data_IF_872032092278
#
_entry.id   IF_872032092278
#
_cell.length_a   1.000
_cell.length_b   1.000
_cell.length_c   1.000
_cell.angle_alpha   90.00
_cell.angle_beta   90.00
_cell.angle_gamma   90.00
#
_symmetry.space_group_name_H-M   'P 1'
#
loop_
_entity.id
_entity.type
_entity.pdbx_description
1 polymer ?
#
# COMPACT_ATOMS: atom_id res chain seq x y z
N UNK A 1 -12.03 -18.69 -8.05
CA UNK A 1 -10.39 -17.71 -8.04
C UNK A 1 -9.83 -17.79 -6.49
N UNK A 2 -8.68 -17.62 -6.40
CA UNK A 2 -8.01 -17.58 -4.75
C UNK A 2 -8.65 -16.34 -4.45
N UNK A 3 -8.80 -16.10 -3.18
CA UNK A 3 -9.24 -14.32 -3.39
C UNK A 3 -8.08 -13.15 -3.18
N UNK A 4 -7.81 -12.48 -3.80
CA UNK A 4 -6.47 -11.21 -3.84
C UNK A 4 -7.14 -9.92 -3.05
N UNK A 5 -6.19 -9.98 -2.19
CA UNK A 5 -6.69 -8.44 -1.09
C UNK A 5 -5.84 -7.35 -1.53
N UNK A 6 -6.62 -6.27 -1.66
CA UNK A 6 -6.46 -5.12 -2.33
C UNK A 6 -5.84 -4.17 -1.00
N UNK A 7 -4.53 -3.66 -0.44
CA UNK A 7 -4.22 -2.87 0.54
C UNK A 7 -3.96 -1.51 0.18
N UNK A 8 -5.19 -0.65 0.35
CA UNK A 8 -4.72 1.12 0.59
C UNK A 8 -4.13 1.36 1.66
N UNK A 9 -2.68 1.74 1.68
CA UNK A 9 -2.19 2.37 2.78
C UNK A 9 -2.05 3.92 2.82
N UNK A 10 -2.69 4.16 4.17
CA UNK A 10 -3.02 5.59 4.76
C UNK A 10 -2.99 6.41 3.71
N UNK A 11 -3.56 6.40 3.40
CA UNK A 11 -4.23 7.18 1.79
C UNK A 11 -5.05 7.88 2.89
N UNK A 12 -4.72 9.01 3.48
CA UNK A 12 -5.36 10.06 4.66
C UNK A 12 -5.80 11.60 4.11
N UNK A 13 -6.28 12.44 4.83
CA UNK A 13 -6.88 13.77 4.06
C UNK A 13 -5.09 14.22 4.39
N UNK A 14 -4.95 14.15 5.06
CA UNK A 14 -3.34 14.76 6.10
C UNK A 14 -1.81 14.69 4.92
N UNK A 15 -1.96 13.65 4.26
CA UNK A 15 -0.51 13.34 3.52
C UNK A 15 -0.82 14.36 2.20
N UNK A 16 -1.63 15.32 2.20
CA UNK A 16 -1.55 16.13 0.73
C UNK A 16 -1.50 17.50 1.27
N UNK A 17 -1.14 17.71 2.83
CA UNK A 17 -0.94 19.01 3.40
C UNK A 17 0.26 19.77 2.86
N UNK A 18 0.57 20.84 2.58
CA UNK A 18 1.35 21.46 2.14
C UNK A 18 2.64 21.67 3.15
N UNK A 19 2.72 21.25 4.12
CA UNK A 19 3.80 21.03 5.11
C UNK A 19 4.35 19.84 4.99
N UNK A 20 3.84 19.20 4.71
CA UNK A 20 5.29 17.75 3.50
C UNK A 20 6.14 17.85 2.75
N UNK A 21 5.76 18.86 1.59
CA UNK A 21 6.68 19.66 0.83
C UNK A 21 6.17 18.92 -0.24
N UNK A 22 6.80 19.58 -1.77
CA UNK A 22 6.58 18.38 -2.98
C UNK A 22 6.62 17.34 -2.86
N UNK A 23 5.70 16.24 -3.58
CA UNK A 23 5.31 15.01 -3.84
C UNK A 23 5.71 14.77 -5.04
N UNK A 24 5.83 13.46 -5.82
CA UNK A 24 5.99 12.69 -6.79
C UNK A 24 4.42 12.20 -7.98
N UNK A 25 4.08 11.46 -8.56
CA UNK A 25 3.27 11.03 -8.88
C UNK A 25 1.58 11.38 -8.66
N UNK A 26 1.67 12.71 -9.58
CA UNK A 26 0.25 13.45 -9.82
C UNK A 26 -0.83 12.28 -10.05
N UNK A 27 -0.54 10.99 -10.60
CA UNK A 27 -1.89 10.25 -11.08
C UNK A 27 -2.15 8.75 -10.12
N UNK A 28 -1.24 9.26 -8.58
CA UNK A 28 -1.77 8.37 -7.97
C UNK A 28 -2.42 8.04 -7.29
N UNK A 29 -3.71 8.98 -6.88
CA UNK A 29 -5.19 8.74 -6.45
C UNK A 29 -6.28 8.17 -7.82
N UNK A 30 -5.78 8.68 -9.09
CA UNK A 30 -6.34 8.29 -10.09
C UNK A 30 -6.65 6.54 -10.75
N UNK A 31 -4.61 6.51 -10.36
CA UNK A 31 -4.45 4.66 -10.06
C UNK A 31 -5.10 3.98 -8.85
N UNK A 32 -5.11 4.57 -7.83
CA UNK A 32 -5.87 4.21 -6.80
C UNK A 32 -7.11 3.69 -7.00
N UNK A 33 -7.78 4.95 -7.65
CA UNK A 33 -9.25 4.87 -8.29
C UNK A 33 -9.55 3.34 -8.89
N UNK A 34 -8.61 3.13 -9.82
CA UNK A 34 -9.13 2.20 -11.17
C UNK A 34 -8.92 0.69 -10.45
N UNK A 35 -8.05 0.65 -9.41
CA UNK A 35 -7.98 -0.47 -9.17
C UNK A 35 -9.10 -0.64 -7.89
N UNK A 36 -9.29 0.17 -7.13
CA UNK A 36 -10.44 0.44 -6.28
C UNK A 36 -11.60 -0.32 -7.06
N UNK A 37 -11.84 0.07 -8.39
CA UNK A 37 -13.06 -0.17 -9.40
C UNK A 37 -13.11 -1.85 -9.85
N UNK A 38 -11.67 -1.79 -9.98
CA UNK A 38 -11.53 -3.22 -10.50
C UNK A 38 -11.64 -4.43 -9.52
N UNK A 39 -11.30 -4.22 -7.93
CA UNK A 39 -11.79 -4.94 -6.82
C UNK A 39 -13.03 -4.97 -6.48
N UNK A 40 -13.78 -3.91 -6.23
CA UNK A 40 -15.37 -3.93 -6.49
C UNK A 40 -15.78 -4.54 -7.03
N UNK A 41 -15.68 -4.67 -8.92
CA UNK A 41 -16.38 -5.33 -9.85
C UNK A 41 -16.29 -6.72 -9.71
N UNK A 42 -15.03 -7.34 -9.29
CA UNK A 42 -15.35 -8.75 -8.98
C UNK A 42 -15.00 -9.16 -7.73
N UNK A 43 -15.87 -8.37 -6.82
CA UNK A 43 -16.25 -8.55 -5.38
C UNK A 43 -14.71 -8.99 -4.87
N UNK A 44 -13.91 -8.12 -4.78
CA UNK A 44 -12.25 -9.03 -4.21
C UNK A 44 -12.13 -7.92 -2.77
N UNK A 45 -11.39 -8.84 -1.77
CA UNK A 45 -11.33 -8.01 -0.32
C UNK A 45 -10.51 -6.57 -0.59
N UNK A 46 -11.04 -5.87 0.30
CA UNK A 46 -10.37 -4.58 0.27
C UNK A 46 -10.51 -3.98 1.40
N UNK A 47 -8.68 -4.27 2.00
CA UNK A 47 -8.63 -3.64 3.17
C UNK A 47 -7.77 -2.02 3.54
N UNK A 48 -8.29 -1.10 3.60
CA UNK A 48 -7.85 -0.14 4.07
C UNK A 48 -7.54 0.54 5.72
N UNK A 49 -5.78 0.87 5.55
CA UNK A 49 -4.72 0.96 6.77
C UNK A 49 -4.67 2.58 6.54
N UNK A 50 -5.20 2.65 8.41
CA UNK A 50 -5.00 4.07 8.56
C UNK A 50 -3.37 4.35 9.59
N UNK A 51 -3.01 5.35 9.49
CA UNK A 51 -1.84 5.76 10.45
C UNK A 51 -2.81 6.91 11.72
N UNK A 52 -2.59 6.25 12.41
CA UNK A 52 -2.56 7.36 13.54
C UNK A 52 -1.28 7.41 14.69
N UNK A 53 -0.65 8.30 13.87
CA UNK A 53 0.54 9.13 14.35
C UNK A 53 0.37 9.60 15.67
N UNK A 54 1.26 9.14 16.42
CA UNK A 54 2.15 9.40 17.45
C UNK A 54 2.73 10.79 17.84
N UNK A 55 3.04 11.04 16.50
CA UNK A 55 4.43 12.54 16.41
C UNK A 55 3.44 13.80 16.94
N UNK A 56 3.91 14.68 17.81
CA UNK A 56 2.98 15.87 18.27
C UNK A 56 3.08 16.37 16.82
N UNK A 57 3.62 16.51 15.42
CA UNK A 57 3.25 17.65 14.37
C UNK A 57 3.01 16.91 13.74
N UNK A 58 2.50 15.79 13.61
CA UNK A 58 2.13 15.23 12.25
C UNK A 58 0.70 15.39 12.16
N UNK A 59 0.25 15.27 10.55
CA UNK A 59 -1.04 16.15 10.32
C UNK A 59 -2.08 14.48 10.25
N UNK A 60 -1.45 13.44 10.51
CA UNK A 60 -2.12 12.64 11.05
C UNK A 60 -2.28 11.75 11.89
N UNK A 61 -2.25 12.67 12.99
CA UNK A 61 -2.59 12.38 14.43
C UNK A 61 -3.77 12.01 14.75
N UNK A 62 -4.54 11.00 15.87
CA UNK A 62 -5.97 11.36 16.07
C UNK A 62 -6.74 12.08 16.26
N UNK A 63 -7.84 12.78 16.20
CA UNK A 63 -8.87 14.01 16.73
C UNK A 63 -8.59 15.23 15.84
N UNK A 64 -7.99 15.02 14.67
CA UNK A 64 -8.33 16.11 13.60
C UNK A 64 -8.22 15.40 11.93
N UNK A 65 -8.82 16.52 11.41
CA UNK A 65 -9.02 16.32 10.12
C UNK A 65 -8.31 15.78 9.44
N UNK A 66 -7.17 16.16 9.24
CA UNK A 66 -5.55 14.79 8.51
C UNK A 66 -5.54 13.74 8.90
N UNK A 67 -6.51 13.02 10.06
CA UNK A 67 -5.99 11.72 10.15
C UNK A 67 -7.09 10.71 9.27
N UNK A 68 -8.68 11.93 8.76
CA UNK A 68 -9.50 10.87 8.76
C UNK A 68 -8.97 10.21 7.11
N UNK A 69 -9.64 8.94 6.79
CA UNK A 69 -9.32 8.48 5.45
C UNK A 69 -9.77 9.69 4.60
N UNK A 70 -8.92 9.65 3.12
CA UNK A 70 -9.32 10.42 1.65
C UNK A 70 -10.57 10.03 1.62
N UNK A 71 -11.84 11.31 0.95
CA UNK A 71 -13.12 10.97 0.31
C UNK A 71 -13.11 9.97 -0.91
N UNK A 72 -12.14 9.63 -1.33
CA UNK A 72 -12.34 8.37 -2.61
C UNK A 72 -12.09 7.24 -1.27
N UNK A 73 -12.43 7.07 -0.07
CA UNK A 73 -12.56 6.13 0.72
C UNK A 73 -13.78 5.65 1.36
N UNK A 74 -14.34 6.34 0.53
CA UNK A 74 -15.73 7.18 1.52
C UNK A 74 -16.85 5.78 1.16
N UNK A 75 -16.07 4.41 0.69
CA UNK A 75 -17.18 2.97 0.77
C UNK A 75 -16.77 2.53 2.03
N UNK A 76 -17.44 1.37 2.88
CA UNK A 76 -16.80 0.60 3.89
C UNK A 76 -15.67 -0.82 3.48
N UNK A 77 -14.03 -0.53 3.88
CA UNK A 77 -13.70 -1.65 3.45
C UNK A 77 -14.09 -3.09 3.80
N UNK A 78 -13.28 -4.19 3.76
CA UNK A 78 -13.72 -5.29 4.50
C UNK A 78 -13.00 -5.26 6.09
N UNK A 79 -11.80 -4.74 5.67
CA UNK A 79 -11.31 -4.53 6.86
C UNK A 79 -10.20 -3.20 7.02
N UNK A 80 -10.46 -2.46 8.23
CA UNK A 80 -9.55 -1.21 8.35
C UNK A 80 -8.85 -1.55 9.55
N UNK A 81 -7.49 -1.63 8.67
CA UNK A 81 -6.47 -1.35 9.71
C UNK A 81 -5.64 -0.35 10.49
N UNK A 82 -5.92 -0.04 11.65
CA UNK A 82 -5.47 1.11 12.32
C UNK A 82 -3.80 0.74 12.99
N UNK A 83 -3.10 1.31 12.76
CA UNK A 83 -1.70 1.21 12.97
C UNK A 83 -0.75 2.60 13.75
N UNK A 84 0.24 2.30 14.45
CA UNK A 84 1.09 3.49 14.91
C UNK A 84 2.58 3.34 14.52
N UNK A 85 3.22 2.31 13.49
CA UNK A 85 4.32 2.33 13.23
C UNK A 85 4.22 1.78 11.43
N UNK A 86 5.21 2.43 10.70
CA UNK A 86 5.89 2.30 9.55
C UNK A 86 4.16 0.56 8.75
N UNK A 87 4.91 -0.42 9.03
CA UNK A 87 4.15 -1.99 8.62
C UNK A 87 2.89 -2.13 8.92
N UNK A 88 1.59 -2.10 7.80
CA UNK A 88 0.01 -2.51 8.79
C UNK A 88 0.04 -3.60 9.35
N UNK A 89 1.02 -4.52 9.09
CA UNK A 89 1.28 -6.30 9.73
C UNK A 89 1.51 -6.17 11.42
N UNK A 90 1.50 -4.51 11.63
CA UNK A 90 1.86 -4.37 13.19
C UNK A 90 0.63 -3.70 13.88
N UNK A 91 -0.65 -3.14 12.80
CA UNK A 91 -1.62 -2.41 13.24
C UNK A 91 -2.96 -3.62 13.95
N UNK A 92 -4.14 -3.01 14.41
CA UNK A 92 -4.81 -3.66 14.80
C UNK A 92 -6.21 -3.43 13.88
N UNK A 93 -7.51 -4.39 13.69
CA UNK A 93 -6.35 -6.01 14.03
C UNK A 93 -5.50 -6.48 12.85
N UNK A 94 -5.04 -7.53 13.20
CA UNK A 94 -3.60 -8.33 13.14
C UNK A 94 -4.64 -8.71 11.52
N UNK A 95 -3.70 -7.78 10.42
CA UNK A 95 -3.50 -8.31 9.38
C UNK A 95 -3.38 -9.56 8.81
N UNK A 96 -2.04 -10.16 8.88
CA UNK A 96 -1.81 -11.38 8.82
C UNK A 96 -3.16 -12.64 9.36
N UNK A 97 -3.51 -12.26 10.72
CA UNK A 97 -4.64 -13.40 10.72
C UNK A 97 -5.82 -12.97 9.71
N UNK A 98 -5.93 -12.19 9.62
CA UNK A 98 -7.30 -12.02 8.80
C UNK A 98 -7.00 -12.25 7.48
N UNK A 99 -5.90 -11.92 6.65
CA UNK A 99 -5.47 -12.70 5.35
C UNK A 99 -5.57 -13.84 5.08
N UNK A 100 -5.09 -14.93 6.82
CA UNK A 100 -5.10 -15.89 6.45
C UNK A 100 -6.63 -16.97 6.81
N UNK A 101 -6.87 -16.26 7.48
CA UNK A 101 -8.55 -16.68 8.21
C UNK A 101 -9.11 -17.06 6.76
N UNK A 102 -8.84 -16.00 5.76
CA UNK A 102 -9.82 -15.97 4.39
C UNK A 102 -9.56 -16.63 3.43
N UNK A 103 -7.62 -17.19 3.53
CA UNK A 103 -7.14 -18.26 2.57
C UNK A 103 -6.36 -17.09 1.64
N UNK A 104 -6.33 -15.74 1.33
CA UNK A 104 -5.95 -15.05 0.64
C UNK A 104 -4.21 -15.01 1.00
N UNK A 105 -3.74 -15.79 -0.03
CA UNK A 105 -2.10 -15.46 0.31
C UNK A 105 -1.55 -14.51 -0.88
N UNK A 106 -2.24 -13.87 -2.28
CA UNK A 106 -1.85 -12.57 -2.72
C UNK A 106 -2.22 -11.43 -2.39
N UNK A 107 -1.35 -10.63 -1.75
CA UNK A 107 -1.77 -8.48 -1.67
C UNK A 107 -1.51 -7.84 -2.62
N UNK A 108 -2.06 -7.09 -3.06
CA UNK A 108 -1.78 -5.84 -3.43
C UNK A 108 -2.01 -4.63 -3.04
N UNK A 109 -0.84 -3.81 -3.07
CA UNK A 109 -0.28 -2.59 -2.28
C UNK A 109 -0.42 -1.42 -3.37
N UNK A 110 -0.87 -0.61 -2.61
CA UNK A 110 -0.95 1.00 -3.21
C UNK A 110 -1.16 1.81 -1.80
N UNK A 111 -1.04 3.07 -2.22
CA UNK A 111 -0.90 4.34 -1.07
C UNK A 111 0.18 4.90 -0.77
N UNK A 112 0.50 5.69 0.64
CA UNK A 112 1.60 6.40 0.96
C UNK A 112 2.28 6.32 2.01
N UNK A 113 3.39 6.23 2.51
CA UNK A 113 4.24 6.84 1.54
C UNK A 113 5.23 5.63 0.78
N UNK A 114 5.39 5.91 -0.67
CA UNK A 114 5.92 4.91 -1.17
C UNK A 114 7.06 4.17 -0.31
N UNK A 115 8.19 4.95 -0.01
CA UNK A 115 9.66 4.67 0.49
C UNK A 115 9.17 4.60 1.99
N UNK A 116 8.30 4.62 3.23
CA UNK A 116 7.99 4.49 4.11
C UNK A 116 6.54 3.21 4.24
N UNK A 117 5.81 3.45 4.27
CA UNK A 117 4.32 2.61 4.97
C UNK A 117 4.44 2.01 4.07
N UNK A 118 4.44 1.99 2.54
CA UNK A 118 3.94 0.85 1.33
C UNK A 118 5.48 0.39 1.55
N UNK A 119 6.55 0.69 1.43
CA UNK A 119 7.57 -0.69 1.60
C UNK A 119 7.99 -1.07 2.59
N UNK A 120 7.72 -0.54 3.68
CA UNK A 120 7.82 -1.55 5.04
C UNK A 120 6.59 -2.50 5.19
N UNK A 121 5.35 -1.98 4.38
CA UNK A 121 4.07 -3.08 4.43
C UNK A 121 4.96 -4.32 3.56
N UNK A 122 5.23 -3.78 2.17
CA UNK A 122 5.27 -4.81 1.70
C UNK A 122 7.09 -5.89 1.62
N UNK A 123 7.91 -5.34 2.69
CA UNK A 123 9.02 -6.70 3.26
C UNK A 123 8.77 -7.00 4.19
N UNK A 124 7.46 -6.55 5.10
CA UNK A 124 6.80 -7.97 6.30
C UNK A 124 6.08 -8.59 5.62
N UNK A 125 4.96 -7.97 4.75
CA UNK A 125 4.35 -9.20 3.55
C UNK A 125 4.84 -10.12 3.44
N UNK A 126 6.10 -9.83 2.14
CA UNK A 126 6.95 -10.49 1.92
C UNK A 126 7.66 -11.54 2.98
N UNK A 127 8.17 -11.21 3.94
CA UNK A 127 8.84 -11.93 5.12
C UNK A 127 8.05 -12.74 6.00
N UNK A 128 6.71 -12.58 6.34
CA UNK A 128 5.26 -13.41 6.36
C UNK A 128 4.97 -14.34 5.35
N UNK A 129 5.61 -14.14 4.08
CA UNK A 129 4.88 -15.52 2.99
C UNK A 129 4.09 -15.49 2.10
N UNK A 130 3.70 -13.76 2.07
CA UNK A 130 2.59 -13.28 1.21
C UNK A 130 2.92 -13.33 0.01
N UNK A 131 2.59 -13.23 -1.31
CA UNK A 131 2.84 -13.16 -2.62
C UNK A 131 2.10 -11.41 -2.51
N UNK A 132 3.30 -10.70 -2.59
CA UNK A 132 3.01 -8.77 -3.16
C UNK A 132 3.31 -8.44 -4.42
N UNK A 133 2.20 -7.97 -4.75
CA UNK A 133 1.86 -6.89 -5.53
C UNK A 133 2.89 -5.72 -5.30
N UNK A 134 3.51 -4.98 -5.82
CA UNK A 134 3.70 -3.06 -5.06
C UNK A 134 3.30 -2.11 -6.29
N UNK A 135 2.41 -1.98 -6.35
CA UNK A 135 1.62 -0.93 -7.64
C UNK A 135 2.36 0.38 -7.10
N UNK A 136 3.67 0.71 -7.94
CA UNK A 136 4.50 1.64 -7.67
C UNK A 136 3.22 2.98 -8.27
N UNK A 137 2.83 2.93 -9.53
CA UNK A 137 2.09 3.99 -10.14
C UNK A 137 0.96 4.45 -9.60
N UNK A 138 0.83 3.54 -8.24
CA UNK A 138 -0.05 3.94 -7.11
C UNK A 138 0.03 4.13 -6.38
N UNK A 139 1.16 4.24 -5.81
CA UNK A 139 1.95 4.98 -4.80
C UNK A 139 2.52 6.04 -5.19
N UNK A 140 2.61 7.21 -3.50
CA UNK A 140 3.51 8.82 -4.35
C UNK A 140 4.17 8.96 -2.95
N UNK A 141 5.32 9.83 -2.78
CA UNK A 141 6.30 10.17 -2.03
C UNK A 141 6.52 11.52 -1.76
N UNK A 142 7.10 12.23 -0.76
CA UNK A 142 7.61 13.44 -1.13
C UNK A 142 9.46 13.98 -0.82
N UNK A 143 9.86 14.65 -1.07
CA UNK A 143 11.22 14.72 -0.87
C UNK A 143 11.37 14.70 0.62
N UNK A 144 12.76 14.78 0.98
CA UNK A 144 13.08 14.30 2.03
C UNK A 144 14.74 14.61 2.62
N UNK A 145 14.40 15.03 3.78
CA UNK A 145 16.44 15.93 3.69
C UNK A 145 16.75 14.58 4.51
N UNK A 146 18.25 14.51 3.23
CA UNK A 146 19.46 13.71 3.57
C UNK A 146 19.81 14.31 4.81
N UNK A 147 20.64 12.89 5.77
CA UNK A 147 21.40 13.14 6.86
C UNK A 147 22.50 13.75 6.75
N UNK A 148 23.18 14.00 5.47
CA UNK A 148 24.21 15.21 5.18
C UNK A 148 23.72 16.16 4.62
N UNK A 149 22.82 16.59 5.06
CA UNK A 149 22.50 17.88 4.98
C UNK A 149 21.76 18.09 3.39
N UNK A 150 21.71 17.44 2.87
CA UNK A 150 20.89 17.61 1.36
C UNK A 150 19.96 17.43 1.10
N UNK A 151 19.40 17.44 0.08
CA UNK A 151 17.55 16.75 -0.21
C UNK A 151 17.92 15.54 -1.18
N UNK A 152 16.89 14.45 -1.13
CA UNK A 152 16.56 13.72 -1.93
C UNK A 152 15.14 13.65 -2.23
N UNK A 153 15.22 13.99 -3.65
CA UNK A 153 13.73 14.11 -4.45
C UNK A 153 12.81 13.19 -4.29
N UNK A 154 11.00 13.10 -4.59
CA UNK A 154 10.32 12.19 -4.15
C UNK A 154 10.52 10.75 -5.21
N UNK A 155 10.55 11.37 -6.23
CA UNK A 155 11.08 10.27 -7.79
C UNK A 155 12.55 9.50 -7.29
N UNK A 156 13.53 10.31 -6.54
CA UNK A 156 14.59 9.39 -6.70
C UNK A 156 14.04 8.34 -5.38
N UNK A 157 13.72 8.83 -4.34
CA UNK A 157 13.22 7.73 -3.62
C UNK A 157 12.25 6.68 -4.31
N UNK A 158 11.18 6.92 -4.95
CA UNK A 158 10.22 5.75 -5.48
C UNK A 158 11.41 5.03 -6.29
N UNK A 159 11.82 5.69 -6.98
CA UNK A 159 12.91 4.44 -7.56
C UNK A 159 13.81 3.67 -7.21
N UNK A 160 14.78 4.22 -5.80
CA UNK A 160 15.05 3.28 -4.78
C UNK A 160 14.22 2.13 -4.15
N UNK A 161 13.06 2.57 -3.85
CA UNK A 161 11.91 1.99 -3.69
C UNK A 161 11.73 0.60 -4.14
N UNK A 162 11.69 0.57 -5.86
CA UNK A 162 10.95 -0.01 -6.13
C UNK A 162 12.19 -0.84 -6.72
N UNK A 163 13.38 -0.23 -6.81
CA UNK A 163 14.77 -1.44 -7.36
C UNK A 163 15.20 -2.40 -5.86
N UNK A 164 14.42 -1.57 -4.30
CA UNK A 164 15.04 -2.89 -3.27
C UNK A 164 13.54 -3.54 -3.27
N UNK A 165 12.79 -3.50 -3.39
CA UNK A 165 11.56 -4.51 -3.29
C UNK A 165 11.78 -5.92 -4.71
N UNK A 166 11.88 -5.36 -5.72
CA UNK A 166 12.09 -6.22 -7.10
C UNK A 166 13.22 -6.67 -7.50
N UNK A 167 13.41 -8.00 -7.84
CA UNK A 167 12.42 -9.18 -7.56
C UNK A 167 12.26 -9.75 -6.22
N UNK A 168 13.29 -9.41 -5.39
CA UNK A 168 14.03 -10.16 -4.46
C UNK A 168 12.64 -10.52 -3.12
N UNK A 169 11.71 -9.43 -3.04
CA UNK A 169 10.91 -9.39 -2.30
C UNK A 169 9.55 -9.83 -2.53
N UNK A 170 9.46 -8.63 -3.50
CA UNK A 170 8.00 -8.68 -4.24
C UNK A 170 7.90 -8.34 -5.70
N UNK A 171 7.08 -8.28 -6.34
CA UNK A 171 7.14 -7.65 -7.63
C UNK A 171 6.40 -6.53 -7.45
N UNK A 172 7.08 -5.73 -8.40
CA UNK A 172 6.98 -4.41 -8.75
C UNK A 172 6.01 -4.32 -10.10
N UNK A 173 4.55 -3.93 -10.11
CA UNK A 173 3.77 -4.04 -10.99
C UNK A 173 2.77 -2.48 -11.98
N UNK A 174 2.34 -2.01 -12.86
CA UNK A 174 1.77 -0.91 -13.47
C UNK A 174 0.54 -1.72 -12.57
N UNK A 175 -0.23 -0.66 -12.74
CA UNK A 175 -2.37 -0.58 -12.35
C UNK A 175 -2.38 -1.23 -13.40
N UNK A 176 -2.42 -1.31 -14.31
CA UNK A 176 -2.81 -2.08 -15.42
C UNK A 176 -2.23 -3.99 -15.61
N UNK A 177 -1.18 -3.65 -15.00
CA UNK A 177 -0.81 -5.13 -15.17
C UNK A 177 -1.61 -6.05 -13.58
N UNK A 178 -1.88 -5.07 -12.35
CA UNK A 178 -2.43 -5.48 -11.11
C UNK A 178 -3.70 -5.87 -11.69
N UNK A 179 -4.70 -5.26 -12.27
CA UNK A 179 -6.07 -5.26 -12.77
C UNK A 179 -6.13 -6.95 -13.63
N UNK A 180 -5.17 -6.76 -14.89
CA UNK A 180 -5.05 -7.76 -15.47
C UNK A 180 -4.82 -9.52 -14.52
N UNK A 181 -3.88 -9.39 -13.87
CA UNK A 181 -3.89 -10.36 -12.97
C UNK A 181 -5.11 -10.39 -12.04
N UNK A 182 -5.57 -9.55 -11.68
CA UNK A 182 -6.78 -9.84 -11.07
C UNK A 182 -7.84 -10.89 -11.75
N UNK A 183 -8.13 -10.61 -12.81
CA UNK A 183 -8.76 -11.39 -14.06
C UNK A 183 -8.62 -12.75 -14.32
N UNK A 184 -6.62 -12.88 -14.22
CA UNK A 184 -6.63 -13.94 -14.79
C UNK A 184 -6.58 -15.23 -13.40
N UNK A 185 -6.78 -16.71 -13.98
CA UNK A 185 -6.55 -17.59 -13.56
C UNK A 185 -5.10 -17.41 -12.85
N UNK A 186 -5.45 -18.08 -11.80
CA UNK A 186 -3.90 -18.15 -11.11
C UNK A 186 -3.34 -19.44 -11.88
N UNK A 187 -2.09 -19.89 -11.98
CA UNK A 187 -1.03 -20.57 -13.08
C UNK A 187 -1.63 -21.63 -11.90
N UNK A 188 -1.45 -22.65 -12.37
CA UNK A 188 -1.79 -24.00 -11.72
C UNK A 188 0.09 -23.87 -11.02
N UNK A 189 -0.30 -24.55 -9.36
CA UNK A 189 1.47 -24.56 -9.34
C UNK A 189 1.90 -25.94 -9.99
N UNK A 190 3.01 -25.67 -9.90
CA UNK A 190 3.75 -26.40 -10.72
C UNK A 190 3.81 -27.60 -9.96
N UNK A 191 3.36 -28.98 -10.96
CA UNK A 191 3.48 -29.95 -10.23
C UNK A 191 5.44 -30.67 -9.68
N UNK A 192 5.50 -30.59 -8.63
CA UNK A 192 6.69 -30.96 -8.30
C UNK A 192 6.91 -31.99 -9.11
N UNK A 193 8.28 -32.15 -9.52
CA UNK A 193 9.12 -33.84 -9.95
C UNK A 193 9.31 -34.20 -8.67
N UNK A 194 8.91 -35.50 -8.32
CA UNK A 194 9.13 -36.26 -7.70
C UNK A 194 10.26 -36.88 -7.92
#
# INVERSE_FOLDING_TARGET
>A
MAPVALLVIDLQRGVNDPSWGPRNNPSCEANIGALLDAWRSEAQPIVYVRHDSIEPGSTLRPGQPGNDLHEMLADEPDLLVTKHVSSAFFGEPDLAEWLRSRQIERVVMCGVQTNMCCESTARVGSNLGFDVRFVLEATHTHDRPAPDGGMIDADTLARVTAANLDPELCRVVTTAEAIEELGARAPEPARGLS
#
